data_IF_786513971883
#
_entry.id   IF_786513971883
#
_cell.length_a   1.000
_cell.length_b   1.000
_cell.length_c   1.000
_cell.angle_alpha   90.00
_cell.angle_beta   90.00
_cell.angle_gamma   90.00
#
_symmetry.space_group_name_H-M   'P 1'
#
loop_
_entity.id
_entity.type
_entity.pdbx_description
1 polymer ?
#
# COMPACT_ATOMS: atom_id res chain seq x y z
N UNK A 1 -4.64 6.71 -19.09
CA UNK A 1 -5.86 6.23 -19.70
C UNK A 1 -6.58 4.93 -18.57
N UNK A 2 -8.00 5.01 -18.17
CA UNK A 2 -7.84 4.75 -17.35
C UNK A 2 -8.36 3.16 -16.91
N UNK A 3 -7.37 2.23 -16.15
CA UNK A 3 -7.72 0.77 -16.11
C UNK A 3 -8.85 0.08 -15.89
N UNK A 4 -9.76 0.78 -15.37
CA UNK A 4 -11.35 0.46 -15.05
C UNK A 4 -11.87 0.53 -16.79
N UNK A 5 -11.58 1.65 -17.41
CA UNK A 5 -12.31 1.57 -19.11
C UNK A 5 -11.13 0.34 -19.79
N UNK A 6 -10.00 0.14 -19.09
CA UNK A 6 -9.53 -0.84 -20.30
C UNK A 6 -9.95 -2.66 -19.46
N UNK A 7 -10.31 -2.50 -18.89
CA UNK A 7 -10.89 -3.75 -18.37
C UNK A 7 -12.51 -4.41 -18.49
N UNK A 8 -13.15 -3.33 -19.32
CA UNK A 8 -14.88 -3.06 -19.08
C UNK A 8 -15.55 -3.17 -17.72
N UNK A 9 -14.63 -2.32 -17.03
CA UNK A 9 -15.09 -2.59 -15.27
C UNK A 9 -16.11 -1.32 -15.09
N UNK A 10 -16.22 -0.62 -16.02
CA UNK A 10 -17.44 0.33 -16.37
C UNK A 10 -18.50 0.12 -16.92
N UNK A 11 -19.42 -0.12 -16.27
CA UNK A 11 -21.35 -0.69 -17.15
C UNK A 11 -21.67 0.69 -17.70
N UNK A 12 -22.44 0.48 -18.84
CA UNK A 12 -23.35 0.92 -19.47
C UNK A 12 -23.41 2.27 -18.93
N UNK A 13 -23.54 2.49 -17.58
CA UNK A 13 -23.82 3.82 -16.70
C UNK A 13 -22.95 4.55 -16.01
N UNK A 14 -22.24 4.43 -16.26
CA UNK A 14 -20.93 4.44 -15.99
C UNK A 14 -20.72 4.22 -14.41
N UNK A 15 -21.37 3.14 -14.01
CA UNK A 15 -21.00 2.54 -12.41
C UNK A 15 -19.76 1.78 -12.69
N UNK A 16 -19.10 1.30 -11.44
CA UNK A 16 -18.01 0.21 -11.09
C UNK A 16 -19.00 -0.43 -10.06
N UNK A 17 -18.83 -1.79 -10.50
CA UNK A 17 -18.92 -2.72 -9.24
C UNK A 17 -17.90 -2.48 -7.99
N UNK A 18 -18.54 -2.83 -6.70
CA UNK A 18 -17.43 -2.70 -6.19
C UNK A 18 -16.21 -3.25 -5.97
N UNK A 19 -16.52 -5.00 -6.17
CA UNK A 19 -15.40 -6.21 -6.13
C UNK A 19 -14.14 -5.74 -7.38
N UNK A 20 -14.57 -5.36 -8.23
CA UNK A 20 -13.97 -4.67 -9.49
C UNK A 20 -13.07 -3.43 -9.21
N UNK A 21 -13.44 -2.62 -8.35
CA UNK A 21 -13.13 -1.49 -7.92
C UNK A 21 -11.72 -1.68 -6.95
N UNK A 22 -12.59 -2.74 -5.68
CA UNK A 22 -10.99 -3.11 -4.98
C UNK A 22 -10.41 -4.18 -5.70
N UNK A 23 -10.60 -5.17 -6.63
CA UNK A 23 -9.55 -5.70 -7.46
C UNK A 23 -8.33 -4.78 -8.09
N UNK A 24 -9.13 -3.70 -8.61
CA UNK A 24 -8.51 -2.88 -9.51
C UNK A 24 -7.44 -2.34 -8.56
N UNK A 25 -7.69 -1.70 -7.29
CA UNK A 25 -6.52 -0.91 -6.26
C UNK A 25 -6.13 -1.79 -5.57
N UNK A 26 -6.50 -3.25 -5.46
CA UNK A 26 -5.51 -3.79 -5.28
C UNK A 26 -3.60 -4.25 -5.95
N UNK A 27 -4.49 -4.90 -7.48
CA UNK A 27 -3.16 -5.02 -8.89
C UNK A 27 -2.94 -3.96 -9.13
N UNK A 28 -3.38 -3.09 -8.90
CA UNK A 28 -2.50 -1.70 -9.48
C UNK A 28 -1.89 -0.89 -8.57
N UNK A 29 -2.20 -1.05 -6.87
CA UNK A 29 -2.30 0.13 -6.17
C UNK A 29 -2.60 1.26 -6.48
N UNK A 30 -4.23 1.66 -7.46
CA UNK A 30 -4.42 3.03 -7.67
C UNK A 30 -4.72 3.70 -6.67
N UNK A 31 -3.92 5.02 -6.92
CA UNK A 31 -3.99 6.05 -5.83
C UNK A 31 -5.60 6.96 -5.68
N UNK A 32 -6.18 6.55 -6.83
CA UNK A 32 -7.19 7.34 -6.99
C UNK A 32 -8.30 6.64 -6.94
N UNK A 33 -8.43 5.21 -6.36
CA UNK A 33 -9.68 4.20 -6.17
C UNK A 33 -9.71 4.35 -4.88
N UNK A 34 -7.81 4.27 -4.24
CA UNK A 34 -8.16 4.35 -2.51
C UNK A 34 -8.41 5.28 -1.99
N UNK A 35 -8.25 6.61 -2.32
CA UNK A 35 -8.75 7.75 -2.10
C UNK A 35 -10.97 8.06 -2.15
N UNK A 36 -10.66 7.73 -3.02
CA UNK A 36 -12.48 7.38 -3.19
C UNK A 36 -13.14 6.32 -2.16
N UNK A 37 -12.49 5.20 -2.29
CA UNK A 37 -12.76 4.09 -0.85
C UNK A 37 -12.36 4.57 0.16
N UNK A 38 -11.30 6.01 0.80
CA UNK A 38 -11.24 6.62 2.11
C UNK A 38 -12.37 7.32 2.27
N UNK A 39 -12.82 8.39 1.23
CA UNK A 39 -14.29 9.02 1.16
C UNK A 39 -15.09 8.36 1.40
N UNK A 40 -15.49 6.92 0.84
CA UNK A 40 -16.91 6.38 0.56
C UNK A 40 -16.88 5.48 1.77
N UNK A 41 -15.90 5.28 2.51
CA UNK A 41 -15.74 4.00 4.00
C UNK A 41 -15.94 5.01 4.80
N UNK A 42 -15.13 6.43 4.82
CA UNK A 42 -15.07 7.40 5.77
C UNK A 42 -14.82 7.45 7.11
N UNK A 43 -13.62 8.39 7.81
CA UNK A 43 -13.11 8.37 8.77
C UNK A 43 -13.45 7.43 10.34
N UNK A 44 -14.75 7.30 10.20
CA UNK A 44 -14.91 6.83 11.64
C UNK A 44 -15.02 5.34 11.63
N UNK A 45 -15.68 4.87 10.33
CA UNK A 45 -15.70 3.15 9.73
C UNK A 45 -14.28 2.96 10.03
N UNK A 46 -13.42 3.78 9.48
CA UNK A 46 -12.64 3.09 9.49
C UNK A 46 -11.05 2.73 10.60
N UNK A 47 -11.63 3.78 11.75
CA UNK A 47 -11.10 4.21 12.94
C UNK A 47 -12.05 2.64 13.90
N UNK A 48 -13.02 2.41 13.70
CA UNK A 48 -13.53 1.49 14.31
C UNK A 48 -13.05 0.06 13.57
N UNK A 49 -12.68 0.09 12.26
CA UNK A 49 -12.30 -1.34 11.68
C UNK A 49 -11.04 -1.49 12.39
N UNK A 50 -9.62 -0.82 12.62
CA UNK A 50 -8.17 -0.50 13.22
C UNK A 50 -8.71 -1.02 14.67
N UNK A 51 -9.64 -0.46 15.43
CA UNK A 51 -10.21 -0.87 16.98
C UNK A 51 -10.79 -2.42 16.77
N UNK A 52 -11.12 -3.09 15.53
CA UNK A 52 -11.53 -4.43 15.55
C UNK A 52 -10.68 -5.24 15.73
N UNK A 53 -9.72 -4.04 14.75
CA UNK A 53 -8.50 -5.40 14.39
C UNK A 53 -7.40 -5.23 15.17
N UNK A 54 -7.14 -4.57 16.20
CA UNK A 54 -6.70 -4.49 17.19
C UNK A 54 -4.97 -3.52 17.18
N UNK A 55 -5.22 -3.04 16.27
CA UNK A 55 -3.80 -2.55 16.08
C UNK A 55 -3.48 -1.28 16.36
N UNK A 56 -2.32 -1.73 16.72
CA UNK A 56 -2.04 -0.30 17.92
C UNK A 56 -0.30 0.44 17.47
N UNK A 57 -0.25 -0.04 16.52
CA UNK A 57 1.16 0.95 15.90
C UNK A 57 0.95 1.04 13.92
N UNK A 58 -0.24 0.68 14.11
CA UNK A 58 -0.58 0.78 12.80
C UNK A 58 -1.22 2.17 12.50
N UNK A 59 -0.41 2.89 11.76
CA UNK A 59 -1.11 4.33 11.41
C UNK A 59 -2.27 4.55 10.68
N UNK A 60 -3.15 5.21 11.28
CA UNK A 60 -4.59 5.24 10.35
C UNK A 60 -4.25 5.46 8.69
N UNK A 61 -4.92 5.27 7.93
CA UNK A 61 -4.67 5.73 6.52
C UNK A 61 -4.92 7.34 5.98
N UNK A 62 -4.44 7.97 4.95
CA UNK A 62 -4.29 9.17 4.73
C UNK A 62 -4.94 9.00 3.26
N UNK A 63 -5.64 10.26 2.75
CA UNK A 63 -6.15 10.49 1.32
C UNK A 63 -4.73 10.84 0.39
N UNK A 64 -4.08 10.07 -0.27
CA UNK A 64 -3.18 10.07 -1.41
C UNK A 64 -3.19 11.69 -2.00
N UNK A 65 -4.83 12.09 -2.24
CA UNK A 65 -4.81 13.66 -2.82
C UNK A 65 -3.59 14.39 -2.01
N UNK A 66 -4.81 14.54 -0.88
CA UNK A 66 -4.10 15.15 0.48
C UNK A 66 -2.43 15.00 0.68
N UNK A 67 -2.47 13.96 0.81
CA UNK A 67 -0.87 13.47 1.26
C UNK A 67 0.08 13.85 0.26
N UNK A 68 0.16 13.94 -0.90
CA UNK A 68 1.49 14.75 -1.98
C UNK A 68 0.87 16.29 -1.97
N UNK A 69 -0.33 16.74 -1.97
CA UNK A 69 -0.31 17.91 -1.80
C UNK A 69 0.35 19.16 -0.50
N UNK A 70 -0.13 17.76 0.16
CA UNK A 70 1.21 18.51 1.38
C UNK A 70 2.22 18.33 1.62
N UNK A 71 2.49 16.85 0.88
CA UNK A 71 4.33 17.35 0.16
C UNK A 71 4.90 17.71 -0.57
N UNK A 72 4.11 18.29 -0.94
CA UNK A 72 4.44 19.24 -2.18
C UNK A 72 5.12 20.95 -1.82
N UNK A 73 6.59 20.82 -2.05
CA UNK A 73 7.00 22.33 -1.57
C UNK A 73 6.86 23.59 -2.16
N UNK A 74 6.34 23.30 -3.42
CA UNK A 74 6.31 24.48 -4.08
C UNK A 74 5.06 25.07 -3.80
N UNK A 75 3.79 24.13 -3.25
CA UNK A 75 2.48 24.52 -3.09
C UNK A 75 3.02 25.42 -1.98
N UNK A 76 3.50 25.29 -1.31
CA UNK A 76 4.28 25.95 0.31
C UNK A 76 5.17 27.23 -0.08
N UNK A 77 5.47 27.69 -1.11
CA UNK A 77 6.59 28.46 -1.77
C UNK A 77 7.78 27.91 -1.22
N UNK A 78 8.54 27.10 -1.29
CA UNK A 78 9.84 26.61 -0.02
C UNK A 78 10.50 25.77 -0.86
N UNK A 79 11.69 25.63 -0.53
CA UNK A 79 12.45 24.29 -0.73
C UNK A 79 12.08 22.96 -0.40
N UNK A 80 12.70 21.78 -1.14
CA UNK A 80 12.39 20.58 -0.63
C UNK A 80 12.86 20.68 1.18
N UNK A 81 14.52 20.64 1.37
CA UNK A 81 14.79 20.65 2.57
C UNK A 81 13.99 21.25 3.65
N UNK A 82 13.87 22.58 3.77
CA UNK A 82 12.85 23.64 4.54
C UNK A 82 11.34 23.34 4.90
N UNK A 83 11.09 22.60 3.28
CA UNK A 83 9.66 21.88 3.81
C UNK A 83 9.52 20.64 4.17
N UNK A 84 10.65 19.69 4.19
CA UNK A 84 10.59 18.64 4.74
C UNK A 84 10.66 18.47 6.23
N UNK A 85 11.97 19.65 6.40
CA UNK A 85 12.33 19.73 7.96
C UNK A 85 11.09 20.30 8.67
N UNK A 86 10.28 21.13 8.11
CA UNK A 86 8.84 21.88 8.67
C UNK A 86 7.84 20.53 8.68
N UNK A 87 7.48 19.90 7.88
CA UNK A 87 6.59 18.65 8.23
C UNK A 87 7.21 17.59 9.03
N UNK A 88 8.33 17.26 8.75
CA UNK A 88 9.53 16.43 10.18
C UNK A 88 8.84 16.78 11.71
N UNK A 89 8.95 17.90 11.38
CA UNK A 89 9.05 18.74 12.96
C UNK A 89 7.56 18.30 13.67
N UNK A 90 6.07 18.03 12.67
CA UNK A 90 5.33 17.92 13.61
C UNK A 90 5.52 16.86 14.12
N UNK A 91 3.79 16.78 14.85
CA UNK A 91 3.30 15.77 15.29
C UNK A 91 2.52 15.01 14.76
N UNK A 92 1.94 13.58 14.85
CA UNK A 92 1.56 12.73 13.74
C UNK A 92 0.03 13.43 13.73
N UNK A 93 -0.23 14.21 14.68
CA UNK A 93 -2.07 14.31 14.23
C UNK A 93 -1.83 15.97 13.54
N UNK A 94 -0.52 16.76 13.83
CA UNK A 94 -0.67 18.35 12.96
C UNK A 94 -0.62 17.76 11.21
N UNK A 95 0.26 16.54 11.93
CA UNK A 95 0.34 16.22 10.13
C UNK A 95 -0.78 15.71 9.21
N UNK A 96 -1.30 14.37 9.80
CA UNK A 96 -2.72 14.47 9.49
C UNK A 96 -3.64 15.32 9.00
N UNK A 97 -4.18 16.21 10.50
CA UNK A 97 -4.50 17.50 10.02
C UNK A 97 -4.30 18.46 9.11
N UNK A 98 -2.98 18.44 8.69
CA UNK A 98 -2.90 19.18 7.33
C UNK A 98 -3.48 19.10 6.09
N UNK A 99 -2.87 17.47 5.93
CA UNK A 99 -3.64 16.24 4.81
C UNK A 99 -4.57 15.89 4.67
N UNK A 100 -5.48 15.47 5.98
CA UNK A 100 -6.93 16.29 5.72
C UNK A 100 -7.88 17.40 5.04
N UNK A 101 -6.98 18.46 5.62
CA UNK A 101 -7.28 19.35 5.38
C UNK A 101 -7.29 20.27 3.73
N UNK A 102 -5.94 19.43 3.54
CA UNK A 102 -5.39 19.56 1.93
C UNK A 102 -6.13 19.35 1.13
N UNK A 103 -6.76 17.79 1.47
CA UNK A 103 -7.98 16.95 0.24
C UNK A 103 -8.85 17.49 0.38
N UNK A 104 -9.44 18.01 1.65
CA UNK A 104 -11.05 18.77 1.63
C UNK A 104 -10.79 20.07 1.02
N UNK A 105 -9.65 21.02 0.73
CA UNK A 105 -9.42 22.07 0.21
C UNK A 105 -9.17 21.67 -1.38
N UNK A 106 -8.77 20.81 -1.69
CA UNK A 106 -8.83 20.28 -3.32
C UNK A 106 -10.57 19.87 -3.85
N UNK A 107 -11.14 18.85 -2.67
CA UNK A 107 -12.53 18.30 -3.18
C UNK A 107 -13.36 19.81 -3.11
N UNK A 108 -13.67 20.84 -2.59
CA UNK A 108 -14.09 21.85 -2.65
C UNK A 108 -14.07 23.45 -2.31
N UNK A 109 -12.85 23.03 -3.11
CA UNK A 109 -12.13 24.98 -3.68
C UNK A 109 -11.42 24.45 -4.81
N UNK A 110 -12.51 24.81 -6.24
CA UNK A 110 -11.98 24.98 -7.64
C UNK A 110 -10.68 25.68 -7.63
N UNK A 111 -10.99 27.40 -7.09
CA UNK A 111 -9.63 27.71 -7.35
C UNK A 111 -8.33 27.05 -7.08
N UNK A 112 -7.91 26.04 -5.67
CA UNK A 112 -6.79 25.40 -4.97
C UNK A 112 -7.17 24.26 -5.91
N UNK A 113 -7.83 23.33 -6.74
CA UNK A 113 -7.99 22.76 -7.06
C UNK A 113 -7.23 22.50 -8.28
N UNK A 114 -7.57 24.08 -9.10
CA UNK A 114 -6.94 24.20 -10.31
C UNK A 114 -5.25 24.62 -10.30
N UNK A 115 -5.22 25.14 -9.31
CA UNK A 115 -3.89 25.56 -8.96
C UNK A 115 -2.98 24.10 -8.79
N UNK A 116 -3.76 23.43 -7.94
CA UNK A 116 -2.72 22.31 -7.66
C UNK A 116 -2.61 21.29 -9.00
N UNK A 117 -3.61 20.98 -9.66
CA UNK A 117 -3.66 20.20 -10.51
C UNK A 117 -2.48 20.43 -11.64
N UNK A 118 -2.27 22.14 -12.34
CA UNK A 118 -1.86 22.60 -12.96
C UNK A 118 -0.18 22.64 -12.67
N UNK A 119 -0.06 22.82 -11.14
CA UNK A 119 1.12 22.69 -10.76
C UNK A 119 1.74 21.53 -11.13
N UNK A 120 0.75 19.81 -10.32
CA UNK A 120 1.42 18.76 -10.59
C UNK A 120 1.46 18.38 -11.79
N UNK A 121 1.05 19.00 -12.88
CA UNK A 121 1.01 18.56 -14.39
C UNK A 121 2.15 19.03 -15.17
N UNK A 122 2.53 20.45 -14.58
CA UNK A 122 4.05 21.13 -15.05
C UNK A 122 4.86 20.24 -14.35
N UNK A 123 4.92 19.67 -13.27
CA UNK A 123 5.87 19.01 -12.57
C UNK A 123 6.08 17.80 -12.67
N UNK A 124 5.44 16.91 -13.17
CA UNK A 124 5.22 15.35 -13.68
C UNK A 124 5.33 14.83 -11.84
N UNK A 125 4.28 15.43 -10.82
CA UNK A 125 3.94 14.93 -9.37
C UNK A 125 4.64 15.56 -8.98
N UNK A 126 5.61 15.44 -7.83
CA UNK A 126 5.85 16.27 -6.77
C UNK A 126 7.04 17.30 -7.24
N UNK A 127 7.92 17.67 -8.32
CA UNK A 127 8.58 18.25 -8.89
C UNK A 127 10.06 18.01 -8.29
N UNK A 128 10.22 16.75 -7.19
CA UNK A 128 11.00 16.71 -6.31
C UNK A 128 12.51 15.53 -7.38
N UNK A 129 13.53 15.07 -6.76
CA UNK A 129 14.28 14.52 -7.07
C UNK A 129 14.40 13.02 -6.55
N UNK A 130 14.97 11.85 -7.13
CA UNK A 130 14.95 10.50 -6.58
C UNK A 130 15.09 10.43 -4.86
N UNK A 131 16.10 11.35 -4.43
CA UNK A 131 16.93 11.77 -2.98
C UNK A 131 15.56 11.83 -2.12
N UNK A 132 15.04 12.85 -2.53
CA UNK A 132 13.59 13.84 -1.93
C UNK A 132 12.51 12.67 -2.12
N UNK A 133 12.41 12.07 -3.04
CA UNK A 133 11.28 11.16 -3.24
C UNK A 133 11.35 9.70 -1.96
N UNK A 134 12.88 9.52 -2.18
CA UNK A 134 12.79 8.19 -0.48
C UNK A 134 12.73 8.46 0.63
N UNK A 135 12.86 10.19 0.58
CA UNK A 135 13.05 10.55 2.27
C UNK A 135 11.86 11.01 2.49
N UNK A 136 10.80 11.87 1.71
CA UNK A 136 9.67 11.75 1.97
C UNK A 136 8.87 10.63 2.80
N UNK A 137 8.85 8.96 2.43
CA UNK A 137 8.57 8.12 2.68
C UNK A 137 8.61 8.16 4.60
N UNK A 138 9.26 8.87 4.95
CA UNK A 138 9.45 8.31 6.58
C UNK A 138 7.93 9.39 7.01
N UNK A 139 7.69 10.26 5.95
CA UNK A 139 6.10 11.03 6.62
C UNK A 139 4.91 10.32 5.85
N UNK A 140 5.28 9.15 5.42
CA UNK A 140 3.92 8.46 4.91
C UNK A 140 3.19 7.91 6.22
N UNK A 141 2.08 7.04 6.56
CA UNK A 141 1.52 5.99 7.03
C UNK A 141 1.89 5.16 7.39
N UNK A 142 2.37 4.37 8.90
CA UNK A 142 3.24 3.53 8.69
C UNK A 142 2.34 2.19 9.40
N UNK A 143 3.38 1.09 9.44
CA UNK A 143 2.65 -0.15 10.40
C UNK A 143 4.15 -1.20 10.70
N UNK A 144 4.00 -2.22 12.09
CA UNK A 144 5.20 -3.15 12.01
C UNK A 144 4.77 -4.21 10.93
N UNK A 145 5.76 -4.90 10.60
CA UNK A 145 6.07 -6.09 10.28
C UNK A 145 5.15 -7.04 11.04
N UNK A 146 5.31 -7.21 12.37
CA UNK A 146 4.28 -7.94 13.16
C UNK A 146 2.48 -7.96 13.00
N UNK A 147 2.54 -6.18 13.52
CA UNK A 147 0.86 -6.67 13.14
C UNK A 147 0.00 -6.87 11.73
N UNK A 148 1.13 -6.78 10.60
CA UNK A 148 0.63 -7.11 9.30
C UNK A 148 0.93 -8.47 9.14
N UNK A 149 2.03 -8.75 9.43
CA UNK A 149 2.04 -11.11 9.76
C UNK A 149 0.85 -11.44 10.80
N UNK A 150 0.63 -10.99 11.79
CA UNK A 150 -0.49 -11.12 12.24
C UNK A 150 -1.81 -11.48 12.16
N UNK A 151 -2.26 -10.36 10.97
CA UNK A 151 -3.07 -10.54 10.21
C UNK A 151 -3.14 -11.43 8.77
N UNK A 152 -2.15 -11.41 8.65
CA UNK A 152 -2.09 -12.72 7.59
C UNK A 152 -2.19 -14.16 8.36
N UNK A 153 -1.65 -14.37 9.42
CA UNK A 153 -2.19 -15.65 10.07
C UNK A 153 -3.40 -15.25 10.56
N UNK A 154 -3.55 -14.34 11.26
CA UNK A 154 -5.49 -14.43 11.41
C UNK A 154 -6.28 -14.39 9.90
N UNK A 155 -5.90 -14.08 8.35
CA UNK A 155 -6.70 -14.20 7.61
C UNK A 155 -6.38 -15.61 6.63
N UNK A 156 -5.27 -16.36 7.34
CA UNK A 156 -5.02 -17.92 6.67
C UNK A 156 -6.32 -18.51 7.55
N UNK A 157 -6.27 -18.29 8.95
CA UNK A 157 -6.88 -19.17 9.85
C UNK A 157 -8.50 -18.89 9.58
N UNK A 158 -8.84 -17.92 8.79
CA UNK A 158 -10.40 -17.42 8.72
C UNK A 158 -11.03 -16.57 10.18
N UNK A 159 -10.41 -15.66 11.05
CA UNK A 159 -10.52 -15.21 12.27
C UNK A 159 -11.05 -13.54 11.97
N UNK A 160 -9.88 -12.83 10.63
CA UNK A 160 -9.99 -11.21 10.20
C UNK A 160 -11.68 -10.86 10.24
N UNK A 161 -12.26 -11.01 11.81
CA UNK A 161 -12.86 -10.13 12.00
C UNK A 161 -14.01 -11.35 12.10
N UNK A 162 -14.79 -12.19 10.99
CA UNK A 162 -15.23 -13.74 11.00
C UNK A 162 -15.04 -14.59 9.64
N UNK A 163 -15.01 -15.24 9.62
CA UNK A 163 -14.76 -16.42 8.45
C UNK A 163 -15.54 -15.93 7.33
N UNK A 164 -16.59 -14.56 7.11
CA UNK A 164 -17.48 -14.62 6.05
C UNK A 164 -16.59 -13.34 5.88
N UNK A 165 -15.80 -12.74 6.47
CA UNK A 165 -15.03 -11.60 6.08
C UNK A 165 -13.62 -12.05 5.72
N UNK A 166 -12.90 -12.91 6.23
CA UNK A 166 -11.79 -13.34 6.06
C UNK A 166 -12.04 -14.22 4.17
N UNK A 167 -12.84 -14.66 4.07
CA UNK A 167 -13.37 -15.44 2.64
C UNK A 167 -13.26 -14.27 1.68
N UNK A 168 -13.48 -13.27 2.20
CA UNK A 168 -14.26 -12.28 1.03
C UNK A 168 -12.71 -11.44 0.54
N UNK A 169 -11.77 -11.12 1.71
CA UNK A 169 -10.36 -10.80 1.43
C UNK A 169 -9.66 -11.55 0.89
N UNK A 170 -9.25 -12.91 1.18
CA UNK A 170 -8.98 -13.95 0.41
C UNK A 170 -9.40 -13.79 -1.15
N UNK A 171 -10.39 -13.71 -1.51
CA UNK A 171 -11.20 -13.61 -2.67
C UNK A 171 -10.56 -12.66 -3.74
N UNK A 172 -10.33 -11.40 -2.90
CA UNK A 172 -9.67 -10.19 -3.92
C UNK A 172 -8.07 -10.74 -3.66
N UNK A 173 -7.82 -11.07 -2.32
CA UNK A 173 -6.06 -11.23 -2.51
C UNK A 173 -5.35 -12.65 -3.23
N UNK A 174 -6.03 -13.67 -3.53
CA UNK A 174 -5.98 -14.52 -4.32
C UNK A 174 -5.69 -14.27 -5.42
N UNK A 175 -5.76 -13.04 -6.25
CA UNK A 175 -5.27 -12.68 -7.98
C UNK A 175 -4.08 -13.18 -8.24
N UNK A 176 -2.89 -13.56 -7.69
CA UNK A 176 -1.06 -13.73 -8.36
C UNK A 176 -1.87 -15.49 -8.72
N UNK A 177 -2.33 -16.03 -7.40
CA UNK A 177 -2.53 -17.12 -8.12
C UNK A 177 -3.93 -17.25 -9.39
N UNK A 178 -4.82 -16.78 -9.45
CA UNK A 178 -5.53 -16.57 -10.63
C UNK A 178 -4.90 -16.30 -11.89
N UNK A 179 -3.89 -15.43 -11.79
CA UNK A 179 -2.83 -15.03 -13.26
C UNK A 179 -2.08 -16.57 -13.17
N UNK A 180 -2.91 -17.24 -14.57
CA UNK A 180 -1.85 -18.35 -14.59
C UNK A 180 -0.12 -17.99 -14.75
N UNK A 181 0.09 -19.60 -14.06
CA UNK A 181 2.36 -19.41 -13.85
C UNK A 181 2.68 -19.76 -12.32
N UNK A 182 1.89 -19.54 -11.09
CA UNK A 182 2.08 -19.79 -9.78
C UNK A 182 1.85 -20.94 -9.13
N UNK A 183 1.05 -21.94 -9.77
CA UNK A 183 -0.38 -22.91 -9.38
C UNK A 183 0.47 -24.00 -9.40
N UNK A 184 2.25 -24.36 -9.72
CA UNK A 184 2.66 -25.53 -9.27
C UNK A 184 3.47 -25.47 -7.93
N UNK A 185 3.77 -24.75 -7.69
CA UNK A 185 4.50 -24.64 -6.02
C UNK A 185 3.31 -24.39 -5.11
N UNK A 186 2.39 -23.75 -5.22
CA UNK A 186 1.01 -23.21 -4.18
C UNK A 186 -0.02 -24.13 -4.59
N UNK A 187 -0.27 -24.59 -3.16
CA UNK A 187 -1.73 -25.11 -2.99
C UNK A 187 -2.62 -24.18 -3.13
N UNK A 188 -2.70 -22.75 -2.35
CA UNK A 188 -3.66 -21.46 -2.83
C UNK A 188 -2.25 -20.39 -2.33
N UNK A 189 -2.46 -19.41 -2.51
CA UNK A 189 -1.38 -18.20 -2.66
C UNK A 189 -2.27 -17.00 -2.93
N UNK A 190 -2.35 -15.99 -1.54
CA UNK A 190 -2.77 -14.68 -1.63
C UNK A 190 -1.60 -13.70 -1.42
N UNK A 191 -1.92 -12.34 -2.23
CA UNK A 191 -1.11 -11.15 -1.95
C UNK A 191 -1.03 -9.96 -2.04
N UNK A 192 -0.36 -8.79 -1.25
CA UNK A 192 -0.47 -7.97 -2.01
C UNK A 192 0.98 -7.35 -1.36
N UNK A 193 1.26 -6.36 -2.48
CA UNK A 193 3.04 -5.81 -3.12
C UNK A 193 2.41 -4.31 -3.01
N UNK A 194 3.96 -3.90 -2.31
CA UNK A 194 3.90 -2.12 -3.01
C UNK A 194 5.09 -1.61 -2.82
N UNK A 195 5.79 -0.93 -3.52
CA UNK A 195 6.79 -0.29 -4.60
C UNK A 195 6.24 1.28 -4.56
N UNK A 196 7.49 1.87 -3.26
CA UNK A 196 7.96 3.02 -3.10
C UNK A 196 9.23 3.06 -3.39
N UNK A 197 9.71 4.56 -3.78
CA UNK A 197 10.98 4.71 -3.70
C UNK A 197 11.66 4.80 -1.97
N UNK A 198 12.71 3.35 -2.73
CA UNK A 198 13.24 2.81 -1.29
C UNK A 198 12.70 2.13 -0.33
N UNK A 199 11.67 2.01 -0.60
CA UNK A 199 10.69 0.80 0.19
C UNK A 199 9.61 -0.58 -0.62
N UNK A 200 10.39 -1.77 -0.45
CA UNK A 200 10.09 -2.80 -1.59
C UNK A 200 9.29 -3.73 -0.42
N UNK A 201 7.89 -3.81 -0.43
CA UNK A 201 7.40 -4.73 0.74
C UNK A 201 6.28 -5.76 0.15
N UNK A 202 5.36 -6.66 1.17
CA UNK A 202 4.62 -7.15 0.43
C UNK A 202 4.25 -7.78 1.72
N UNK A 203 2.70 -8.47 1.70
CA UNK A 203 2.00 -8.93 2.65
C UNK A 203 1.65 -10.57 2.19
N UNK A 204 1.64 -11.52 2.45
CA UNK A 204 1.13 -12.46 1.79
C UNK A 204 0.36 -13.74 2.77
N UNK A 205 -0.53 -14.68 2.34
CA UNK A 205 -0.54 -15.87 3.15
C UNK A 205 -0.68 -16.98 1.96
N UNK A 206 -0.28 -18.19 2.55
CA UNK A 206 -0.70 -19.32 1.15
C UNK A 206 -0.51 -20.87 2.25
N UNK A 207 -0.06 -21.57 1.60
CA UNK A 207 1.21 -22.97 1.52
C UNK A 207 1.26 -23.83 0.24
N UNK A 208 2.64 -24.16 0.33
CA UNK A 208 3.14 -24.76 -1.01
C UNK A 208 2.11 -26.57 -0.66
N UNK A 209 2.03 -26.61 -1.93
CA UNK A 209 1.76 -28.14 -2.64
C UNK A 209 2.84 -29.46 -1.79
N UNK A 210 4.03 -28.77 -1.64
CA UNK A 210 4.82 -29.64 -1.24
C UNK A 210 4.85 -29.77 0.30
N UNK A 211 4.60 -28.88 1.36
CA UNK A 211 4.69 -29.12 2.79
C UNK A 211 3.53 -29.28 3.35
N UNK A 212 2.43 -28.06 2.48
CA UNK A 212 0.91 -27.69 2.93
C UNK A 212 0.85 -26.90 4.08
N UNK A 213 2.06 -26.80 4.85
CA UNK A 213 1.81 -25.83 5.94
C UNK A 213 1.12 -24.60 5.37
N UNK A 214 0.57 -23.95 6.09
CA UNK A 214 -0.29 -22.45 6.12
C UNK A 214 0.85 -21.39 6.48
N UNK A 215 0.95 -20.27 5.98
CA UNK A 215 1.83 -19.53 6.66
C UNK A 215 1.25 -18.02 6.02
N UNK A 216 1.37 -17.45 6.87
CA UNK A 216 1.26 -15.65 7.26
C UNK A 216 2.08 -14.65 7.21
N UNK A 217 2.75 -13.87 6.16
CA UNK A 217 3.82 -13.37 6.51
C UNK A 217 3.72 -12.19 6.20
N UNK A 218 4.87 -10.99 6.55
CA UNK A 218 5.12 -9.73 5.96
C UNK A 218 6.38 -9.27 5.48
N UNK A 219 6.87 -9.07 4.69
CA UNK A 219 8.32 -8.54 4.21
C UNK A 219 8.43 -7.46 3.54
N UNK A 220 9.51 -6.58 4.61
CA UNK A 220 9.86 -5.30 4.36
C UNK A 220 11.64 -4.95 3.48
N UNK A 221 11.74 -4.73 2.73
CA UNK A 221 12.82 -4.27 2.71
C UNK A 221 12.79 -2.48 2.70
N UNK A 222 13.16 -2.13 3.69
CA UNK A 222 12.87 -0.63 3.83
C UNK A 222 14.27 -0.08 3.83
N UNK A 223 14.45 1.15 4.15
CA UNK A 223 15.83 2.12 3.61
C UNK A 223 16.85 2.06 2.34
N UNK A 224 15.93 1.26 1.81
CA UNK A 224 16.69 1.17 0.40
C UNK A 224 17.21 2.52 -0.31
N UNK A 225 18.83 2.24 -0.80
CA UNK A 225 19.62 3.01 -1.66
C UNK A 225 19.26 3.07 -2.74
N UNK A 226 18.62 4.37 -3.47
CA UNK A 226 17.87 4.73 -4.27
C UNK A 226 18.76 3.95 -5.96
N UNK A 227 19.95 3.66 -5.93
CA UNK A 227 20.05 2.52 -6.99
C UNK A 227 20.17 1.27 -6.63
N UNK A 228 19.87 0.84 -5.48
CA UNK A 228 19.59 -1.08 -4.87
C UNK A 228 18.46 -1.31 -5.09
N UNK A 229 17.51 -0.01 -4.73
CA UNK A 229 15.84 -0.21 -5.08
C UNK A 229 15.32 -0.19 -6.19
N UNK A 230 16.07 0.42 -7.79
CA UNK A 230 15.94 0.81 -9.13
C UNK A 230 16.46 -1.10 -9.58
N UNK A 231 17.67 -1.52 -9.11
CA UNK A 231 18.06 -2.86 -8.96
C UNK A 231 16.99 -3.82 -9.04
N UNK A 232 16.50 -4.17 -7.83
CA UNK A 232 15.53 -4.72 -7.10
C UNK A 232 14.40 -5.02 -7.63
N UNK A 233 13.77 -3.62 -7.49
CA UNK A 233 12.31 -3.33 -8.32
C UNK A 233 12.12 -3.54 -9.77
N UNK A 234 12.95 -3.62 -10.64
CA UNK A 234 12.96 -3.75 -11.77
C UNK A 234 13.19 -5.69 -12.22
N UNK A 235 13.72 -5.92 -11.00
CA UNK A 235 13.92 -7.46 -11.33
C UNK A 235 12.87 -8.42 -10.41
N UNK A 236 11.94 -7.78 -10.24
CA UNK A 236 11.08 -8.02 -8.96
C UNK A 236 11.38 -9.19 -8.09
N UNK A 237 12.76 -8.76 -7.28
CA UNK A 237 13.49 -9.51 -6.51
C UNK A 237 13.15 -10.10 -4.77
N UNK A 238 12.12 -8.68 -4.55
CA UNK A 238 11.66 -8.69 -3.19
C UNK A 238 10.37 -9.80 -3.56
N UNK A 239 9.77 -9.85 -4.56
CA UNK A 239 8.11 -10.57 -5.03
C UNK A 239 9.02 -12.06 -4.71
N UNK A 240 9.86 -12.53 -5.75
CA UNK A 240 10.81 -13.73 -5.92
C UNK A 240 10.77 -14.39 -4.56
N UNK A 241 11.79 -13.37 -3.79
CA UNK A 241 11.97 -13.93 -2.41
C UNK A 241 10.72 -13.98 -1.36
N UNK A 242 9.73 -13.35 -1.25
CA UNK A 242 8.76 -13.50 -0.66
C UNK A 242 7.86 -14.03 -0.85
N UNK A 243 7.88 -14.58 -2.43
CA UNK A 243 7.22 -16.03 -2.46
C UNK A 243 7.68 -17.35 -2.30
N UNK A 244 9.13 -17.34 -2.66
CA UNK A 244 10.02 -18.19 -2.07
C UNK A 244 10.47 -19.04 -0.89
N UNK A 245 9.89 -17.78 0.08
CA UNK A 245 9.76 -17.86 1.69
C UNK A 245 8.63 -18.87 2.06
N UNK A 246 6.85 -18.82 1.21
CA UNK A 246 6.34 -19.61 1.25
C UNK A 246 6.26 -21.53 0.98
N UNK A 247 7.38 -21.63 0.16
CA UNK A 247 7.04 -22.68 -0.58
C UNK A 247 8.94 -23.40 -0.20
N UNK A 248 9.77 -22.73 -0.11
CA UNK A 248 11.36 -23.17 0.14
C UNK A 248 11.55 -23.21 1.94
N UNK A 249 11.44 -24.66 2.46
CA UNK A 249 11.67 -24.59 4.22
C UNK A 249 12.83 -24.00 4.42
N UNK A 250 13.83 -24.77 3.14
CA UNK A 250 15.38 -24.51 3.83
C UNK A 250 15.47 -22.56 3.58
N UNK A 251 15.43 -21.93 2.50
CA UNK A 251 15.66 -20.62 2.35
C UNK A 251 14.81 -19.87 3.64
N UNK A 252 13.28 -20.35 3.92
CA UNK A 252 12.90 -19.91 5.74
C UNK A 252 13.93 -19.92 6.92
N UNK A 253 14.22 -21.53 6.98
CA UNK A 253 15.29 -21.83 8.37
C UNK A 253 17.03 -20.60 7.77
N UNK A 254 17.35 -20.74 6.46
CA UNK A 254 17.96 -19.97 6.55
C UNK A 254 18.54 -18.43 6.95
N UNK A 255 17.32 -17.95 6.59
CA UNK A 255 16.38 -16.27 6.63
C UNK A 255 16.13 -16.19 8.44
N UNK A 256 15.91 -17.75 8.84
CA UNK A 256 15.48 -17.02 10.23
C UNK A 256 16.17 -17.28 11.07
N UNK A 257 17.80 -17.69 10.69
CA UNK A 257 19.05 -18.12 11.10
C UNK A 257 19.81 -16.57 11.52
N UNK A 258 19.61 -15.86 9.98
CA UNK A 258 20.46 -14.60 9.67
C UNK A 258 19.39 -13.15 10.13
N UNK A 259 18.43 -13.63 10.72
CA UNK A 259 17.85 -12.39 11.57
C UNK A 259 17.94 -12.56 12.65
N UNK A 260 18.42 -13.54 13.13
CA UNK A 260 18.40 -14.10 14.55
C UNK A 260 20.13 -13.92 15.52
N UNK A 261 20.68 -13.47 14.68
CA UNK A 261 22.10 -13.37 14.93
C UNK A 261 22.40 -12.14 14.93
#
# INVERSE_FOLDING_TARGET
>A
INVLQNKNAVTNNGEVPLNKLLQTAIIYNDLAISDFLFYKIGQESIKETFSLLELQSTDLPLPFTGLYITLHPDLAGRTFTTHFEKLSALSKDEFREMVLSNAQQFKTNEEFRGRVTKLFEEQQGLGIGFKERRNILSLFPKSTGQELADLMVQLEKNEVISASVSERVKKIMDWPYQEQGLNNDFKYYGALYDNRLGLLNGIDYGASVYSEEPFGQAVFFDSLQVAFWFHMSSNLMHQDYQQRMMWDPALREATLQEISK
#
